data_IF_871784992824
#
_entry.id   IF_871784992824
#
_cell.length_a   1.000
_cell.length_b   1.000
_cell.length_c   1.000
_cell.angle_alpha   90.00
_cell.angle_beta   90.00
_cell.angle_gamma   90.00
#
_symmetry.space_group_name_H-M   'P 1'
#
loop_
_entity.id
_entity.type
_entity.pdbx_description
1 polymer ?
#
# COMPACT_ATOMS: atom_id res chain seq x y z
N UNK A 1 -6.78 5.33 -8.06
CA UNK A 1 -5.44 4.93 -8.90
C UNK A 1 -5.69 5.44 -10.45
N UNK A 2 -4.71 6.51 -11.00
CA UNK A 2 -5.36 6.08 -12.45
C UNK A 2 -4.11 6.38 -13.00
N UNK A 3 -3.49 5.93 -14.24
CA UNK A 3 -2.53 5.44 -15.03
C UNK A 3 -2.07 3.77 -14.62
N UNK A 4 -0.94 3.55 -14.13
CA UNK A 4 -0.19 2.41 -13.61
C UNK A 4 -0.93 1.90 -12.63
N UNK A 5 -2.01 0.90 -12.65
CA UNK A 5 -3.00 0.40 -11.55
C UNK A 5 -2.70 -0.78 -10.96
N UNK A 6 -2.23 -1.45 -11.81
CA UNK A 6 -2.34 -2.83 -11.96
C UNK A 6 -1.45 -3.70 -10.51
N UNK A 7 -0.36 -2.77 -10.47
CA UNK A 7 0.43 -3.35 -9.57
C UNK A 7 0.10 -2.85 -7.76
N UNK A 8 -0.24 -2.14 -7.25
CA UNK A 8 -1.55 -1.62 -6.36
C UNK A 8 -2.51 -1.94 -6.15
N UNK A 9 -3.55 -2.53 -7.54
CA UNK A 9 -4.82 -2.96 -7.30
C UNK A 9 -5.04 -4.27 -6.18
N UNK A 10 -4.66 -5.30 -5.88
CA UNK A 10 -4.77 -6.27 -5.46
C UNK A 10 -4.67 -6.00 -3.99
N UNK A 11 -3.76 -5.15 -3.48
CA UNK A 11 -4.21 -4.97 -2.04
C UNK A 11 -5.40 -4.26 -1.43
N UNK A 12 -6.04 -3.13 -2.24
CA UNK A 12 -6.65 -2.69 -2.12
C UNK A 12 -7.95 -3.36 -2.23
N UNK A 13 -8.31 -4.08 -3.47
CA UNK A 13 -9.53 -5.61 -3.29
C UNK A 13 -9.13 -6.41 -1.91
N UNK A 14 -8.09 -6.47 -0.78
CA UNK A 14 -8.54 -7.22 -0.35
C UNK A 14 -8.54 -6.91 1.33
N UNK A 15 -7.56 -5.50 1.04
CA UNK A 15 -7.89 -5.19 2.41
C UNK A 15 -8.76 -3.88 2.36
N UNK A 16 -9.14 -2.87 1.59
CA UNK A 16 -10.38 -2.11 1.69
C UNK A 16 -11.79 -2.22 2.41
N UNK A 17 -12.31 -1.80 3.33
CA UNK A 17 -13.18 -1.86 4.03
C UNK A 17 -13.90 -0.29 3.84
N UNK A 18 -14.83 0.31 3.60
CA UNK A 18 -15.64 1.11 3.46
C UNK A 18 -15.65 1.76 4.66
N UNK A 19 -15.86 1.33 6.11
CA UNK A 19 -16.01 1.80 7.37
C UNK A 19 -14.46 2.15 7.85
N UNK A 20 -13.25 2.13 7.14
CA UNK A 20 -11.80 2.03 7.72
C UNK A 20 -12.08 3.62 8.11
N UNK A 21 -10.95 3.77 9.03
CA UNK A 21 -10.21 4.98 9.31
C UNK A 21 -9.85 5.65 8.10
N UNK A 22 -9.20 6.32 7.96
CA UNK A 22 -9.02 7.70 6.99
C UNK A 22 -7.34 7.23 7.08
N UNK A 23 -6.67 7.16 8.94
CA UNK A 23 -4.96 6.17 9.15
C UNK A 23 -5.03 5.24 8.11
N UNK A 24 -6.15 4.71 8.25
CA UNK A 24 -5.96 3.14 7.59
C UNK A 24 -6.05 3.17 6.08
N UNK A 25 -6.63 3.94 5.55
CA UNK A 25 -7.29 4.09 4.07
C UNK A 25 -5.62 4.65 3.81
N UNK A 26 -4.61 5.45 4.53
CA UNK A 26 -3.63 6.23 3.90
C UNK A 26 -2.47 4.94 3.90
N UNK A 27 -2.61 4.45 5.22
CA UNK A 27 -1.75 3.25 5.32
C UNK A 27 -1.68 2.11 4.13
N UNK A 28 -3.10 1.48 3.79
CA UNK A 28 -3.27 0.64 2.43
C UNK A 28 -2.72 1.50 1.28
N UNK A 29 -2.74 2.59 1.18
CA UNK A 29 -2.64 3.68 -0.08
C UNK A 29 -1.33 3.18 -0.36
N UNK A 30 -0.32 3.80 0.96
CA UNK A 30 1.47 3.60 1.05
C UNK A 30 1.65 2.02 0.74
N UNK A 31 1.25 0.97 1.02
CA UNK A 31 1.16 -0.61 0.49
C UNK A 31 0.99 -0.49 -0.81
N UNK A 32 0.12 -0.05 -1.81
CA UNK A 32 -0.41 -0.26 -2.40
C UNK A 32 0.53 0.80 -3.76
N UNK A 33 1.32 1.76 -3.77
CA UNK A 33 2.40 2.40 -3.85
C UNK A 33 3.55 1.91 -3.76
N UNK A 34 3.71 1.27 -2.60
CA UNK A 34 5.12 0.51 -2.41
C UNK A 34 5.30 -0.57 -3.42
N UNK A 35 4.13 -1.28 -3.76
CA UNK A 35 4.25 -2.45 -4.93
C UNK A 35 3.96 -1.62 -6.02
N UNK A 36 3.56 -0.76 -6.54
CA UNK A 36 3.11 0.25 -7.99
C UNK A 36 5.10 0.47 -8.01
N UNK A 37 5.77 1.19 -7.22
CA UNK A 37 6.89 1.95 -6.82
C UNK A 37 8.48 0.47 -7.28
N UNK A 38 7.88 -0.49 -6.67
CA UNK A 38 8.96 -1.52 -6.86
C UNK A 38 8.90 -2.32 -8.61
N UNK A 39 7.43 -2.47 -8.90
CA UNK A 39 7.06 -2.96 -10.05
C UNK A 39 7.39 -2.41 -11.45
N UNK A 40 7.16 -0.63 -11.53
CA UNK A 40 7.24 -0.02 -12.13
C UNK A 40 8.25 1.19 -12.09
N UNK A 41 9.31 1.33 -13.16
CA UNK A 41 9.66 2.62 -13.03
C UNK A 41 9.01 3.69 -13.37
N UNK A 42 8.25 3.85 -14.07
CA UNK A 42 7.20 5.24 -14.65
C UNK A 42 6.24 5.74 -13.46
N UNK A 43 6.16 4.69 -12.59
CA UNK A 43 5.96 5.23 -11.37
C UNK A 43 7.32 5.63 -10.04
N UNK A 44 7.15 6.61 -9.74
CA UNK A 44 8.43 7.42 -9.33
C UNK A 44 7.92 8.29 -7.72
N UNK A 45 8.83 8.84 -6.79
CA UNK A 45 8.58 9.47 -5.61
C UNK A 45 8.77 11.24 -6.20
N UNK A 46 8.45 11.99 -5.48
CA UNK A 46 7.82 12.18 -4.61
C UNK A 46 5.81 11.98 -5.06
N UNK A 47 5.20 11.29 -3.35
CA UNK A 47 4.38 11.36 -3.73
C UNK A 47 3.88 12.00 -3.06
N UNK A 48 2.17 13.02 -3.19
CA UNK A 48 1.41 14.16 -2.96
C UNK A 48 0.35 12.89 -2.33
N UNK A 49 -0.06 13.07 -0.87
CA UNK A 49 -1.32 12.83 -0.54
C UNK A 49 -1.84 13.88 0.30
N UNK A 50 -3.30 13.82 -0.33
CA UNK A 50 -4.78 14.86 0.58
C UNK A 50 -5.46 14.31 0.99
N UNK A 51 -6.26 14.00 2.40
CA UNK A 51 -7.34 13.53 3.23
C UNK A 51 -8.28 14.96 3.18
N UNK A 52 -9.43 14.39 2.54
CA UNK A 52 -10.33 15.52 2.93
C UNK A 52 -11.83 14.63 3.55
N UNK A 53 -12.01 15.10 4.83
CA UNK A 53 -13.46 15.13 5.50
C UNK A 53 -14.35 15.02 4.54
N UNK A 54 -15.62 14.01 4.66
CA UNK A 54 -17.11 14.32 3.98
C UNK A 54 -17.44 15.77 4.82
N UNK A 55 -18.47 16.13 3.56
CA UNK A 55 -19.10 17.78 4.10
C UNK A 55 -17.94 18.74 4.66
N UNK A 56 -16.54 18.50 4.95
CA UNK A 56 -15.82 19.61 5.41
C UNK A 56 -15.38 20.66 4.74
N UNK A 57 -15.12 20.65 3.09
CA UNK A 57 -15.15 21.03 1.99
C UNK A 57 -13.49 22.06 2.00
N UNK A 58 -12.56 21.36 3.19
CA UNK A 58 -10.80 21.46 2.96
C UNK A 58 -10.37 20.37 3.44
N UNK A 59 -8.51 20.66 3.13
CA UNK A 59 -8.17 19.17 3.28
C UNK A 59 -8.21 19.03 5.07
N UNK A 60 -8.20 17.93 5.31
CA UNK A 60 -8.19 17.99 6.90
C UNK A 60 -6.47 17.43 7.47
N UNK A 61 -5.49 17.41 5.68
CA UNK A 61 -4.25 16.54 5.74
C UNK A 61 -3.77 16.64 4.59
N UNK A 62 -2.69 17.06 4.52
CA UNK A 62 -1.98 17.57 3.53
C UNK A 62 -0.45 17.00 3.54
N UNK A 63 0.03 15.89 2.89
CA UNK A 63 1.45 15.63 2.88
C UNK A 63 2.33 15.16 1.89
N UNK A 64 3.48 15.66 1.53
CA UNK A 64 4.10 14.87 0.31
C UNK A 64 5.11 13.92 0.91
N UNK A 65 5.57 12.80 0.53
CA UNK A 65 6.08 12.19 0.73
C UNK A 65 7.17 11.32 0.06
N UNK A 66 7.78 11.75 0.36
CA UNK A 66 9.48 11.70 -0.43
C UNK A 66 9.96 10.53 -0.19
N UNK A 67 11.47 10.25 -1.31
CA UNK A 67 12.25 8.76 -1.19
C UNK A 67 12.53 8.49 0.42
N UNK A 68 13.08 9.36 1.35
CA UNK A 68 13.70 9.36 2.72
C UNK A 68 12.54 9.44 3.67
N UNK A 69 11.04 9.28 3.42
CA UNK A 69 10.49 9.65 4.28
C UNK A 69 10.39 8.06 5.52
N UNK A 70 10.35 8.71 6.14
CA UNK A 70 10.63 7.11 7.45
C UNK A 70 9.15 6.80 7.66
N UNK A 71 8.15 7.17 7.26
CA UNK A 71 6.96 6.33 7.44
C UNK A 71 6.75 5.29 6.27
N UNK A 72 6.76 5.87 5.30
CA UNK A 72 6.84 5.22 4.18
C UNK A 72 8.10 3.94 4.30
N UNK A 73 8.99 4.07 4.90
CA UNK A 73 10.47 3.00 4.78
C UNK A 73 9.57 2.12 5.85
N UNK A 74 9.21 2.65 6.69
CA UNK A 74 8.94 1.63 7.95
C UNK A 74 7.55 0.41 7.53
N UNK A 75 6.77 1.16 6.36
CA UNK A 75 5.61 0.15 6.10
C UNK A 75 6.02 -0.64 5.35
N UNK A 76 6.77 -0.03 4.02
CA UNK A 76 7.53 -0.54 3.20
C UNK A 76 8.23 -2.02 3.89
N UNK A 77 8.77 -1.73 4.59
CA UNK A 77 10.16 -2.76 4.94
C UNK A 77 9.40 -3.56 5.84
N UNK A 78 8.47 -3.25 6.83
CA UNK A 78 7.37 -3.78 8.26
C UNK A 78 6.29 -4.80 6.51
N UNK A 79 5.75 -4.44 5.87
CA UNK A 79 5.16 -4.60 4.87
C UNK A 79 5.86 -5.89 4.16
N UNK A 80 6.76 -6.24 3.82
CA UNK A 80 7.89 -7.05 2.77
C UNK A 80 8.30 -8.19 3.80
N UNK A 81 8.33 -7.66 4.99
CA UNK A 81 8.89 -8.66 6.37
C UNK A 81 7.40 -9.61 6.49
N UNK A 82 6.36 -9.09 6.53
CA UNK A 82 5.06 -9.18 7.29
C UNK A 82 4.80 -10.29 5.74
N UNK A 83 4.83 -10.16 4.27
CA UNK A 83 4.74 -11.03 3.32
C UNK A 83 5.47 -12.32 3.07
N UNK A 84 6.42 -12.34 3.90
CA UNK A 84 7.89 -13.24 3.71
C UNK A 84 7.00 -14.46 4.73
N UNK A 85 6.85 -13.62 5.60
CA UNK A 85 6.38 -14.50 7.42
C UNK A 85 4.91 -15.13 6.57
N UNK A 86 4.00 -14.34 5.98
CA UNK A 86 2.85 -14.95 5.55
C UNK A 86 3.02 -16.05 4.82
N UNK A 87 4.22 -16.58 3.49
CA UNK A 87 4.56 -17.15 2.48
C UNK A 87 5.01 -18.37 3.45
N UNK A 88 6.09 -17.93 4.01
CA UNK A 88 6.79 -19.12 4.95
C UNK A 88 5.53 -20.07 5.76
N UNK A 89 4.36 -19.60 5.97
CA UNK A 89 3.14 -19.85 6.57
C UNK A 89 2.25 -20.60 5.89
N UNK A 90 2.40 -20.54 4.80
CA UNK A 90 1.64 -21.98 3.83
C UNK A 90 1.89 -23.01 3.90
N UNK A 91 0.94 -23.94 3.61
CA UNK A 91 1.41 -25.25 3.35
C UNK A 91 2.48 -25.71 2.26
N UNK A 92 3.40 -26.42 3.01
CA UNK A 92 4.41 -27.27 1.73
C UNK A 92 3.51 -27.53 0.54
N UNK A 93 3.78 -27.12 -0.74
CA UNK A 93 3.27 -28.40 -2.09
C UNK A 93 4.19 -29.70 -1.39
N UNK A 94 3.50 -30.83 -1.70
CA UNK A 94 3.72 -31.86 -1.95
C UNK A 94 4.00 -32.66 -3.63
N UNK A 95 5.06 -33.08 -4.10
CA UNK A 95 5.04 -33.70 -5.30
C UNK A 95 4.73 -35.29 -5.39
N UNK A 96 4.57 -36.10 -4.52
CA UNK A 96 4.14 -36.91 -3.78
C UNK A 96 2.56 -37.14 -3.86
N UNK A 97 2.10 -37.91 -5.43
CA UNK A 97 1.16 -38.45 -5.44
C UNK A 97 -0.23 -38.99 -3.77
N UNK A 98 -0.81 -38.51 -3.41
CA UNK A 98 -1.49 -39.39 -2.38
C UNK A 98 -2.28 -41.11 -2.74
#
# INVERSE_FOLDING_TARGET
>A
QIGETKYGRPIILRAYDREMAFEDAVKLLTVSFDSTLKANLSVGMPLDLMVVGRDTFEPLHERRITQDDPYFQMVSNGWGEALKQAFDALPDYSFAEQ
#
